data_IF_819061572954
#
_entry.id   IF_819061572954
#
_cell.length_a   1.000
_cell.length_b   1.000
_cell.length_c   1.000
_cell.angle_alpha   90.00
_cell.angle_beta   90.00
_cell.angle_gamma   90.00
#
_symmetry.space_group_name_H-M   'P 1'
#
loop_
_entity.id
_entity.type
_entity.pdbx_description
1 polymer ?
#
# COMPACT_ATOMS: atom_id res chain seq x y z
N UNK A 1 10.73 3.53 4.90
CA UNK A 1 11.53 5.40 4.82
C UNK A 1 10.71 6.32 3.96
N UNK A 2 10.55 5.61 2.74
CA UNK A 2 10.46 6.64 1.90
C UNK A 2 9.21 7.18 1.81
N UNK A 3 7.72 5.95 2.26
CA UNK A 3 6.31 6.64 2.06
C UNK A 3 6.37 7.45 2.90
N UNK A 4 7.04 7.66 4.56
CA UNK A 4 6.62 9.10 5.46
C UNK A 4 7.89 10.09 5.15
N UNK A 5 8.27 10.39 3.84
CA UNK A 5 8.99 11.44 3.35
C UNK A 5 7.79 12.35 3.25
N UNK A 6 8.01 13.84 2.97
CA UNK A 6 6.81 14.87 3.13
C UNK A 6 7.58 15.52 2.32
N UNK A 7 6.90 15.89 1.10
CA UNK A 7 6.41 16.77 0.17
C UNK A 7 5.50 17.91 0.41
N UNK A 8 5.73 19.03 0.65
CA UNK A 8 4.80 20.37 1.31
C UNK A 8 4.24 19.83 2.80
N UNK A 9 5.07 19.34 3.36
CA UNK A 9 4.35 18.69 4.74
C UNK A 9 3.14 17.05 4.24
N UNK A 10 2.92 16.87 3.32
CA UNK A 10 2.52 15.96 2.88
C UNK A 10 2.69 14.57 2.98
N UNK A 11 3.07 13.43 3.61
CA UNK A 11 3.37 11.92 3.47
C UNK A 11 3.59 11.94 1.83
N UNK A 12 4.46 10.79 1.30
CA UNK A 12 4.54 10.84 0.17
C UNK A 12 3.37 9.23 -0.43
N UNK A 13 2.91 8.74 0.33
CA UNK A 13 1.87 7.76 0.20
C UNK A 13 0.63 8.46 0.36
N UNK A 14 0.41 9.41 1.03
CA UNK A 14 -0.71 10.16 0.91
C UNK A 14 -1.15 10.22 -0.53
N UNK A 15 -0.30 11.18 -1.55
CA UNK A 15 -0.10 11.45 -3.00
C UNK A 15 -0.83 10.35 -3.70
N UNK A 16 -0.25 8.87 -3.46
CA UNK A 16 -0.68 8.35 -3.85
C UNK A 16 -2.25 7.59 -3.75
N UNK A 17 -2.12 7.62 -2.86
CA UNK A 17 -3.78 7.02 -1.85
C UNK A 17 -4.72 8.24 -2.52
N UNK A 18 -4.72 9.55 -2.74
CA UNK A 18 -5.66 10.27 -3.01
C UNK A 18 -5.54 10.09 -4.50
N UNK A 19 -4.62 9.98 -5.11
CA UNK A 19 -4.92 9.32 -6.67
C UNK A 19 -5.89 8.25 -7.23
N UNK A 20 -5.38 7.18 -6.38
CA UNK A 20 -6.23 5.92 -6.32
C UNK A 20 -7.82 5.99 -5.87
N UNK A 21 -7.92 7.03 -5.16
CA UNK A 21 -9.55 6.90 -4.34
C UNK A 21 -10.96 7.07 -5.33
N UNK A 22 -10.81 8.33 -6.08
CA UNK A 22 -11.70 8.34 -6.97
C UNK A 22 -12.28 7.49 -8.04
N UNK A 23 -10.88 6.28 -8.00
CA UNK A 23 -11.20 5.18 -9.07
C UNK A 23 -11.62 3.56 -8.47
N UNK A 24 -11.15 3.55 -7.07
CA UNK A 24 -11.11 2.45 -6.54
C UNK A 24 -12.23 2.19 -5.68
N UNK A 25 -12.37 1.33 -5.67
CA UNK A 25 -13.69 1.33 -4.05
C UNK A 25 -12.39 0.60 -3.05
N UNK A 26 -11.94 -0.05 -3.21
CA UNK A 26 -10.87 -0.32 -1.92
C UNK A 26 -9.38 -0.04 -2.15
N UNK A 27 -8.61 -0.12 -0.97
CA UNK A 27 -7.16 0.85 -1.23
C UNK A 27 -6.51 0.01 0.11
N UNK A 28 -5.57 -0.98 -0.58
CA UNK A 28 -4.66 -1.88 0.23
C UNK A 28 -3.31 -1.23 0.12
N UNK A 29 -2.97 -1.08 1.08
CA UNK A 29 -1.17 -1.14 1.13
C UNK A 29 -0.56 -1.85 1.93
N UNK A 30 0.53 -2.32 0.98
CA UNK A 30 1.53 -3.53 0.97
C UNK A 30 2.49 -3.09 2.20
N UNK A 31 2.91 -3.54 3.09
CA UNK A 31 4.08 -2.79 4.21
C UNK A 31 4.89 -3.64 4.61
N UNK A 32 6.24 -3.65 5.11
CA UNK A 32 6.71 -4.15 5.63
C UNK A 32 6.28 -3.99 7.40
N UNK A 33 6.22 -5.36 8.34
CA UNK A 33 5.59 -5.36 9.26
C UNK A 33 5.98 -4.32 10.42
N UNK A 34 7.56 -3.96 10.15
CA UNK A 34 8.02 -2.59 11.02
C UNK A 34 7.27 -0.91 10.88
N UNK A 35 6.53 -1.40 9.61
CA UNK A 35 5.41 0.25 9.45
C UNK A 35 4.31 -0.39 9.35
N UNK A 36 3.47 -0.93 9.66
CA UNK A 36 2.05 -1.69 9.46
C UNK A 36 1.76 -0.68 10.70
N UNK A 37 2.03 -1.13 11.87
CA UNK A 37 1.81 -0.17 13.41
C UNK A 37 1.68 1.19 12.75
N UNK A 38 2.27 2.17 12.03
CA UNK A 38 2.43 3.26 11.66
C UNK A 38 1.50 3.60 10.90
N UNK A 39 1.00 2.81 9.70
CA UNK A 39 0.24 3.06 9.03
C UNK A 39 -1.21 2.90 9.72
N UNK A 40 -1.66 1.71 10.32
CA UNK A 40 -2.91 1.47 11.15
C UNK A 40 -3.14 2.70 11.97
N UNK A 41 -1.84 3.54 12.66
CA UNK A 41 -2.60 4.23 13.30
C UNK A 41 -3.02 5.34 12.59
N UNK A 42 -1.93 5.92 11.63
CA UNK A 42 -2.60 6.94 11.09
C UNK A 42 -3.79 7.17 9.81
N UNK A 43 -3.99 6.03 9.50
CA UNK A 43 -5.06 5.68 8.34
C UNK A 43 -5.87 4.37 8.72
N UNK A 44 -6.78 4.73 9.34
CA UNK A 44 -7.90 3.67 10.25
C UNK A 44 -8.66 3.20 9.19
N UNK A 45 -8.89 3.71 7.61
CA UNK A 45 -10.06 3.33 7.06
C UNK A 45 -8.97 2.54 5.64
N UNK A 46 -7.71 2.83 5.66
CA UNK A 46 -7.41 1.68 5.04
C UNK A 46 -6.52 0.34 5.06
N UNK A 47 -6.60 -0.65 4.55
CA UNK A 47 -6.41 -2.24 4.68
C UNK A 47 -4.56 -2.26 4.46
N UNK A 48 -4.00 -2.62 5.38
CA UNK A 48 -2.90 -2.63 5.80
C UNK A 48 -2.62 -3.82 5.45
N UNK A 49 -2.04 -4.50 4.96
CA UNK A 49 -1.29 -5.78 3.97
C UNK A 49 0.30 -6.19 4.32
N UNK A 50 0.71 -7.04 4.44
CA UNK A 50 2.05 -7.97 4.45
C UNK A 50 2.41 -8.54 2.99
N UNK A 51 3.65 -9.25 2.36
CA UNK A 51 3.41 -9.87 1.27
C UNK A 51 3.17 -10.82 2.42
N UNK A 52 2.99 -11.86 1.01
CA UNK A 52 2.93 -13.27 2.07
C UNK A 52 3.88 -14.18 1.65
N UNK A 53 3.64 -14.85 2.94
CA UNK A 53 4.92 -15.47 3.62
C UNK A 53 6.16 -16.04 2.80
N UNK A 54 5.70 -16.55 1.70
CA UNK A 54 6.26 -17.49 1.12
C UNK A 54 7.19 -16.82 0.19
N UNK A 55 7.07 -15.30 -0.15
CA UNK A 55 7.77 -14.21 -1.25
C UNK A 55 8.05 -12.94 -0.09
N UNK A 56 8.17 -13.01 1.12
CA UNK A 56 8.53 -11.64 1.77
C UNK A 56 9.34 -11.51 1.13
N UNK A 57 9.33 -10.20 0.56
CA UNK A 57 10.67 -9.17 -0.28
C UNK A 57 11.23 -9.20 -1.01
N UNK A 58 10.84 -10.29 -1.82
CA UNK A 58 10.78 -10.48 -3.38
C UNK A 58 10.53 -9.42 -4.38
N UNK A 59 10.63 -7.93 -3.54
CA UNK A 59 9.93 -7.26 -4.97
C UNK A 59 8.71 -6.69 -5.01
N UNK A 60 8.57 -6.06 -5.98
CA UNK A 60 7.42 -5.30 -6.61
C UNK A 60 6.59 -6.36 -6.87
N UNK A 61 6.98 -7.52 -7.39
CA UNK A 61 5.84 -8.51 -7.96
C UNK A 61 4.85 -9.53 -6.46
N UNK A 62 5.89 -9.62 -5.99
CA UNK A 62 5.30 -10.29 -4.56
C UNK A 62 4.39 -9.21 -3.44
N UNK A 63 4.77 -8.27 -3.99
CA UNK A 63 3.50 -6.74 -3.35
C UNK A 63 2.17 -7.61 -3.99
N UNK A 64 2.36 -7.25 -5.46
CA UNK A 64 0.74 -7.14 -5.84
C UNK A 64 0.33 -8.64 -6.00
N UNK A 65 1.41 -9.64 -6.08
CA UNK A 65 0.77 -10.85 -5.96
C UNK A 65 -0.07 -11.08 -4.29
N UNK A 66 0.69 -10.58 -3.44
CA UNK A 66 0.03 -10.69 -2.27
C UNK A 66 -1.89 -9.96 -2.01
N UNK A 67 -1.33 -8.55 -2.61
CA UNK A 67 -3.11 -8.24 -2.95
C UNK A 67 -4.09 -9.05 -3.61
N UNK A 68 -3.14 -9.71 -4.41
CA UNK A 68 -4.56 -10.88 -5.48
C UNK A 68 -4.59 -11.52 -4.39
N UNK A 69 -4.19 -12.35 -3.30
CA UNK A 69 -4.45 -13.56 -3.04
C UNK A 69 -5.66 -12.75 -1.83
N UNK A 70 -5.42 -11.63 -0.90
CA UNK A 70 -5.85 -11.13 0.07
C UNK A 70 -7.44 -11.02 -0.66
N UNK A 71 -7.69 -10.19 -1.55
CA UNK A 71 -8.84 -9.39 -2.10
C UNK A 71 -9.04 -9.97 -3.96
N UNK A 72 -9.74 -10.62 -4.27
CA UNK A 72 -10.30 -10.98 -5.68
C UNK A 72 -10.99 -9.61 -6.47
N UNK A 73 -10.26 -9.55 -7.67
CA UNK A 73 -11.11 -8.40 -8.29
C UNK A 73 -10.47 -8.73 -9.71
N UNK A 74 -11.22 -7.89 -10.45
CA UNK A 74 -11.08 -8.64 -11.54
C UNK A 74 -10.07 -7.52 -12.35
N UNK A 75 -9.92 -6.21 -12.00
CA UNK A 75 -8.98 -5.35 -12.44
C UNK A 75 -8.36 -5.00 -10.92
N UNK A 76 -6.76 -4.72 -11.07
CA UNK A 76 -6.14 -4.36 -9.79
C UNK A 76 -5.39 -2.47 -10.79
N UNK A 77 -5.55 -1.73 -9.62
CA UNK A 77 -4.65 -0.58 -10.18
C UNK A 77 -3.43 -0.37 -9.39
N UNK A 78 -1.85 -0.21 -9.76
CA UNK A 78 -1.11 -0.15 -8.84
C UNK A 78 -0.09 1.00 -9.18
N UNK A 79 -0.08 1.31 -7.81
CA UNK A 79 0.85 2.34 -8.23
C UNK A 79 2.53 2.57 -7.01
N UNK A 80 3.34 2.79 -7.08
CA UNK A 80 4.64 2.63 -6.01
C UNK A 80 4.16 4.03 -4.95
N UNK A 81 4.35 3.85 -3.91
CA UNK A 81 4.17 4.86 -2.60
C UNK A 81 4.64 6.20 -2.85
N UNK A 82 5.36 6.22 -3.81
CA UNK A 82 6.69 7.40 -4.50
C UNK A 82 6.74 7.73 -5.54
N UNK A 83 5.23 7.31 -6.25
CA UNK A 83 4.98 7.87 -7.34
C UNK A 83 4.67 10.44 -7.47
#
# INVERSE_FOLDING_TARGET
AKAFATRNEIPFYQYSITALTPFCSSILVVAQSQWCSRFQRREQSLHIIEDHPDFKGDGPLAGIYSVMETVEGEWYMVVPIDA
#
